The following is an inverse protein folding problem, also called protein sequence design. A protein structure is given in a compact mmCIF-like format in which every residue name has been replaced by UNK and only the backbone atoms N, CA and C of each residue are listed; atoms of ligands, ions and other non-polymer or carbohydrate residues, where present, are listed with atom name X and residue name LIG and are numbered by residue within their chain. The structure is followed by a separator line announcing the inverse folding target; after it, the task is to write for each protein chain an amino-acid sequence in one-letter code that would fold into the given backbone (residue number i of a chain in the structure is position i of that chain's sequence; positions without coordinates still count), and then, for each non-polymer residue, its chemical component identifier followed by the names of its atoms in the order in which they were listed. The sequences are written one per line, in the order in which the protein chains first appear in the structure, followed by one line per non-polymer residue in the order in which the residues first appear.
data_IF_848021254871
#
_entry.id   IF_848021254871
#
_cell.length_a   1.000
_cell.length_b   1.000
_cell.length_c   1.000
_cell.angle_alpha   90.00
_cell.angle_beta   90.00
_cell.angle_gamma   90.00
#
_symmetry.space_group_name_H-M   'P 1'
#
loop_
_entity.id
_entity.type
_entity.pdbx_description
1 polymer ?
#
# COMPACT_ATOMS: atom_id res chain seq x y z
N UNK A 1 23.41 67.74 10.26
CA UNK A 1 23.68 66.91 9.17
C UNK A 1 23.13 65.63 9.64
N UNK A 2 22.54 64.44 9.00
CA UNK A 2 22.28 63.18 8.92
C UNK A 2 21.23 62.65 7.89
N UNK A 3 21.66 62.50 6.55
CA UNK A 3 21.64 61.74 5.47
C UNK A 3 20.83 60.57 5.87
N UNK A 4 19.60 60.14 5.98
CA UNK A 4 18.87 58.97 6.08
C UNK A 4 18.54 58.45 4.68
N UNK A 5 19.35 57.87 3.65
CA UNK A 5 18.83 57.24 2.69
C UNK A 5 18.27 55.92 2.84
N UNK A 6 16.88 55.96 2.84
CA UNK A 6 16.40 54.35 2.06
C UNK A 6 16.70 53.87 1.26
N UNK A 7 16.58 52.93 1.54
CA UNK A 7 17.46 51.18 0.10
C UNK A 7 16.52 50.67 0.20
N UNK A 8 15.64 51.01 -0.51
CA UNK A 8 14.53 49.64 -0.81
C UNK A 8 15.04 48.26 -1.42
N UNK A 9 15.17 47.08 -0.35
CA UNK A 9 15.51 46.16 -0.94
C UNK A 9 14.58 45.29 -1.37
N UNK A 10 14.38 45.10 -2.97
CA UNK A 10 13.59 44.12 -3.39
C UNK A 10 14.05 42.92 -3.37
N UNK A 11 13.76 42.14 -2.21
CA UNK A 11 13.61 40.92 -2.30
C UNK A 11 12.42 40.43 -3.21
N UNK A 12 13.12 39.69 -4.31
CA UNK A 12 12.37 38.54 -5.06
C UNK A 12 12.51 37.00 -4.87
N UNK A 13 10.92 37.39 -4.45
CA UNK A 13 10.96 35.82 -3.82
C UNK A 13 10.67 34.36 -4.93
N UNK A 14 11.35 34.07 -5.52
CA UNK A 14 11.64 33.29 -6.30
C UNK A 14 10.95 31.70 -5.42
N UNK A 15 9.48 31.58 -5.72
CA UNK A 15 9.28 30.76 -5.44
C UNK A 15 9.61 29.33 -6.23
N UNK A 16 10.29 28.96 -6.44
CA UNK A 16 10.78 27.36 -7.08
C UNK A 16 9.88 26.86 -6.35
N UNK A 17 8.56 26.37 -6.93
CA UNK A 17 8.01 25.03 -6.67
C UNK A 17 8.67 24.01 -6.99
N UNK A 18 9.10 23.22 -5.88
CA UNK A 18 10.31 22.25 -6.29
C UNK A 18 8.79 20.95 -6.29
N UNK A 19 8.31 20.85 -7.55
CA UNK A 19 7.47 19.97 -7.69
C UNK A 19 8.37 18.60 -7.56
N UNK A 20 7.59 17.69 -6.49
CA UNK A 20 8.52 16.57 -6.13
C UNK A 20 8.51 15.55 -7.22
N UNK A 21 9.93 15.21 -8.03
CA UNK A 21 9.65 14.24 -9.01
C UNK A 21 9.24 12.65 -8.74
N UNK A 22 8.63 12.50 -9.16
CA UNK A 22 7.57 10.94 -9.10
C UNK A 22 9.20 9.97 -9.05
N UNK A 23 9.18 8.92 -8.52
CA UNK A 23 10.46 7.97 -8.29
C UNK A 23 9.90 6.95 -8.84
N UNK A 24 10.80 6.25 -10.34
CA UNK A 24 10.48 5.23 -10.62
C UNK A 24 10.95 4.18 -9.56
N UNK A 25 10.05 3.73 -8.67
CA UNK A 25 10.76 2.41 -8.04
C UNK A 25 9.29 2.21 -7.03
N UNK A 26 9.63 0.70 -6.89
CA UNK A 26 8.36 -0.31 -5.73
C UNK A 26 9.21 -0.37 -4.57
N UNK A 27 7.92 0.61 -3.38
CA UNK A 27 8.37 0.39 -1.90
C UNK A 27 7.75 -0.34 -1.12
N UNK A 28 8.10 -1.18 -0.11
CA UNK A 28 7.47 -1.97 0.83
C UNK A 28 7.13 -1.78 2.11
N UNK A 29 6.37 -1.75 2.80
CA UNK A 29 6.47 -2.50 4.57
C UNK A 29 5.50 -3.68 5.09
N UNK A 30 5.98 -3.73 6.22
CA UNK A 30 5.32 -4.53 6.84
C UNK A 30 4.28 -4.09 8.18
N UNK A 31 2.74 -4.75 8.28
CA UNK A 31 2.25 -4.49 9.64
C UNK A 31 2.32 -5.93 10.66
N UNK A 32 2.63 -5.60 11.47
CA UNK A 32 2.18 -6.86 12.22
C UNK A 32 1.03 -6.64 13.00
N UNK A 33 0.78 -8.01 13.71
CA UNK A 33 -0.63 -7.82 14.59
C UNK A 33 -0.62 -7.12 15.78
N UNK A 34 0.81 -6.54 16.13
CA UNK A 34 0.51 -5.49 17.40
C UNK A 34 1.18 -3.96 17.11
N UNK A 35 1.51 -3.79 16.24
CA UNK A 35 1.07 -2.74 15.78
C UNK A 35 0.12 -2.01 15.93
N UNK A 36 0.04 -0.77 16.80
CA UNK A 36 -1.00 -0.08 16.44
C UNK A 36 -1.21 0.79 14.94
N UNK A 37 -2.82 1.17 14.88
CA UNK A 37 -3.32 1.38 13.39
C UNK A 37 -2.22 2.37 12.84
N UNK A 38 -2.02 2.54 11.53
CA UNK A 38 -1.02 3.05 11.21
C UNK A 38 0.30 2.56 11.18
N UNK A 39 0.86 2.01 12.09
CA UNK A 39 2.55 2.11 12.51
C UNK A 39 2.78 0.19 11.14
N UNK A 40 3.92 1.00 11.02
CA UNK A 40 4.67 -0.01 10.08
C UNK A 40 5.62 -0.12 9.83
N UNK A 41 6.38 -1.68 9.56
CA UNK A 41 8.21 -1.52 9.54
C UNK A 41 8.04 -1.16 7.85
N UNK A 42 8.74 -0.44 7.81
CA UNK A 42 9.27 0.40 6.04
C UNK A 42 10.48 -0.50 6.13
N UNK A 43 10.49 -1.22 4.91
CA UNK A 43 11.55 -2.37 4.49
C UNK A 43 12.40 -1.45 3.12
N UNK A 44 11.92 -0.25 2.80
CA UNK A 44 12.47 0.44 1.58
C UNK A 44 11.74 -0.10 0.25
N UNK A 45 13.30 -0.06 -0.37
CA UNK A 45 12.52 -0.24 -2.01
C UNK A 45 12.81 -2.22 -1.92
N UNK A 46 11.90 -2.47 -3.38
CA UNK A 46 11.78 -3.77 -3.98
C UNK A 46 11.29 -4.14 -5.27
N UNK A 47 11.58 -5.54 -5.66
CA UNK A 47 11.07 -5.76 -6.98
C UNK A 47 10.26 -7.19 -6.72
N UNK A 48 9.64 -7.53 -7.94
CA UNK A 48 8.77 -8.41 -7.69
C UNK A 48 9.30 -10.22 -7.18
N UNK A 49 10.23 -10.04 -7.73
CA UNK A 49 10.99 -11.31 -6.79
C UNK A 49 11.22 -11.37 -5.56
N UNK A 50 11.61 -10.31 -5.13
CA UNK A 50 11.78 -9.92 -3.76
C UNK A 50 10.55 -10.01 -3.09
N UNK A 51 9.57 -9.59 -3.44
CA UNK A 51 8.18 -9.82 -2.55
C UNK A 51 7.54 -10.85 -2.93
N UNK A 52 7.65 -11.42 -4.01
CA UNK A 52 7.20 -12.65 -3.68
C UNK A 52 8.08 -13.88 -2.76
N UNK A 53 9.26 -13.77 -2.42
CA UNK A 53 10.06 -14.19 -1.00
C UNK A 53 9.62 -13.91 -0.07
N UNK A 54 9.27 -12.70 0.05
CA UNK A 54 8.54 -11.49 1.58
C UNK A 54 7.05 -12.31 1.66
N UNK A 55 6.36 -12.42 0.46
CA UNK A 55 4.73 -12.95 0.87
C UNK A 55 5.07 -14.35 1.37
N UNK A 56 5.65 -15.32 0.28
CA UNK A 56 5.98 -16.59 0.65
C UNK A 56 6.56 -16.95 2.32
N UNK A 57 7.67 -15.98 2.62
CA UNK A 57 8.17 -16.43 3.65
C UNK A 57 7.44 -15.35 5.14
N UNK A 58 6.68 -14.34 4.62
CA UNK A 58 5.97 -13.94 6.36
C UNK A 58 5.42 -14.83 6.87
N UNK A 59 4.96 -14.48 7.86
CA UNK A 59 4.80 -15.10 9.49
C UNK A 59 3.14 -15.35 8.93
N UNK A 60 2.49 -15.61 8.08
CA UNK A 60 0.89 -15.32 7.90
C UNK A 60 -0.29 -15.85 9.15
N UNK A 61 0.29 -17.43 9.27
CA UNK A 61 -0.77 -18.40 10.44
C UNK A 61 -0.08 -17.61 11.42
N UNK A 62 1.00 -17.31 12.01
CA UNK A 62 1.26 -16.76 13.58
C UNK A 62 0.72 -15.74 13.70
N UNK A 63 1.20 -14.48 12.85
CA UNK A 63 0.45 -13.34 13.08
C UNK A 63 -1.06 -13.46 13.02
N UNK A 64 -1.68 -13.96 12.23
CA UNK A 64 -3.26 -14.28 11.98
C UNK A 64 -3.83 -14.97 13.52
N UNK A 65 -3.19 -16.21 13.71
CA UNK A 65 -3.53 -16.48 14.61
C UNK A 65 -3.65 -15.38 15.84
N UNK A 66 -3.05 -14.53 16.19
CA UNK A 66 -3.17 -13.58 17.33
C UNK A 66 -5.04 -13.19 17.38
N UNK A 67 -5.39 -12.77 16.54
CA UNK A 67 -6.40 -12.05 16.40
C UNK A 67 -7.62 -12.55 17.26
N UNK A 68 -7.48 -13.56 18.21
CA UNK A 68 -8.35 -13.50 19.36
C UNK A 68 -7.86 -13.70 20.34
N UNK A 69 -6.61 -12.75 20.24
CA UNK A 69 -6.14 -12.17 21.92
C UNK A 69 -6.90 -10.44 21.72
N UNK A 70 -7.37 -9.93 22.89
CA UNK A 70 -7.67 -8.93 23.19
C UNK A 70 -6.02 -7.75 23.24
N UNK A 71 -5.02 -7.77 22.48
CA UNK A 71 -3.84 -7.00 22.07
C UNK A 71 -4.07 -6.99 20.37
N UNK A 72 -4.74 -7.47 19.74
CA UNK A 72 -4.34 -7.53 18.59
C UNK A 72 -4.80 -6.06 18.08
N UNK A 73 -4.18 -5.69 17.27
CA UNK A 73 -4.00 -3.95 17.30
C UNK A 73 -4.51 -3.58 15.39
N UNK A 74 -4.02 -4.65 14.47
CA UNK A 74 -4.19 -4.53 13.33
C UNK A 74 -4.26 -6.03 12.66
N UNK A 75 -4.74 -6.23 11.36
CA UNK A 75 -4.03 -7.21 10.23
C UNK A 75 -2.98 -7.29 10.03
N UNK A 76 -2.15 -8.30 10.47
CA UNK A 76 -1.11 -8.82 9.44
C UNK A 76 -0.49 -8.55 8.08
N UNK A 77 0.06 -7.08 7.28
CA UNK A 77 -0.58 -6.64 6.38
C UNK A 77 0.90 -6.55 5.53
N UNK A 78 0.91 -6.94 4.11
CA UNK A 78 2.30 -6.35 3.32
C UNK A 78 1.63 -5.29 2.90
N UNK A 79 2.77 -4.43 2.20
CA UNK A 79 2.32 -2.72 2.07
C UNK A 79 3.08 -2.82 0.83
N UNK A 80 2.41 -2.34 0.01
CA UNK A 80 3.76 -2.55 -1.87
C UNK A 80 3.11 -0.87 -2.29
N UNK A 81 4.08 -0.26 -2.85
CA UNK A 81 3.21 1.19 -3.40
C UNK A 81 4.51 0.90 -4.59
N UNK A 82 3.73 1.61 -5.94
CA UNK A 82 4.13 1.82 -7.20
C UNK A 82 4.48 3.89 -6.77
N UNK A 83 5.60 4.50 -7.09
CA UNK A 83 5.76 6.22 -6.49
C UNK A 83 6.07 6.49 -7.82
N UNK A 84 5.83 5.64 -8.67
CA UNK A 84 5.63 6.32 -10.23
C UNK A 84 4.12 6.65 -10.37
N UNK A 85 3.63 5.86 -9.93
CA UNK A 85 1.88 5.89 -10.76
C UNK A 85 0.81 5.97 -9.55
N UNK A 86 1.34 6.08 -8.62
CA UNK A 86 0.57 6.37 -7.06
C UNK A 86 -0.61 5.22 -7.08
N UNK A 87 0.15 3.85 -6.89
CA UNK A 87 -0.79 2.87 -6.66
C UNK A 87 -0.38 2.14 -5.75
N UNK A 88 -1.07 1.67 -4.68
CA UNK A 88 -0.89 1.01 -3.45
C UNK A 88 -1.61 -0.63 -3.75
N UNK A 89 -0.65 -1.80 -3.51
CA UNK A 89 -1.21 -3.40 -3.13
C UNK A 89 -0.81 -3.14 -2.07
N UNK A 90 -2.22 -3.74 -1.33
CA UNK A 90 -1.73 -4.51 0.35
C UNK A 90 -2.20 -6.11 0.27
N UNK A 91 -1.34 -6.89 0.84
CA UNK A 91 -1.97 -8.21 1.19
C UNK A 91 -2.15 -8.23 2.68
N UNK A 92 -3.15 -8.51 3.22
CA UNK A 92 -3.36 -9.06 4.72
C UNK A 92 -4.34 -9.94 4.58
N UNK A 93 -3.94 -10.30 5.92
CA UNK A 93 -5.20 -11.81 6.22
C UNK A 93 -5.77 -11.04 7.90
N UNK A 94 -6.84 -12.19 8.12
CA UNK A 94 -8.26 -12.72 8.89
C UNK A 94 -8.07 -13.82 9.50
N UNK A 95 -8.36 -14.17 10.33
CA UNK A 95 -8.88 -15.87 10.71
C UNK A 95 -10.57 -15.98 10.00
N UNK A 96 -10.63 -16.98 9.35
CA UNK A 96 -11.92 -17.69 9.90
C UNK A 96 -12.21 -19.22 9.82
N UNK A 97 -13.02 -19.29 10.81
CA UNK A 97 -12.63 -21.08 10.92
C UNK A 97 -11.62 -21.44 11.24
N UNK A 98 -10.76 -21.19 12.28
CA UNK A 98 -8.91 -21.18 12.52
C UNK A 98 -8.19 -21.62 11.25
N UNK A 99 -8.55 -21.23 9.77
CA UNK A 99 -7.80 -20.90 8.32
C UNK A 99 -7.82 -19.63 8.31
N UNK A 100 -6.77 -19.30 7.60
CA UNK A 100 -6.00 -17.60 7.20
C UNK A 100 -6.89 -17.53 5.84
N UNK A 101 -7.60 -16.34 5.86
CA UNK A 101 -8.13 -15.80 4.78
C UNK A 101 -7.34 -14.57 4.39
N UNK A 102 -6.77 -14.71 2.97
CA UNK A 102 -6.53 -13.67 2.24
C UNK A 102 -6.86 -12.49 1.30
N UNK A 103 -6.66 -11.12 1.90
CA UNK A 103 -7.36 -10.23 1.29
C UNK A 103 -6.65 -9.56 -0.01
N UNK A 104 -6.90 -9.03 -0.58
CA UNK A 104 -5.51 -7.42 -1.29
C UNK A 104 -6.93 -6.69 -0.94
N UNK A 105 -6.07 -5.34 -0.72
CA UNK A 105 -6.17 -4.25 -0.80
C UNK A 105 -5.64 -3.36 -2.22
N UNK A 106 -6.03 -2.54 -3.02
CA UNK A 106 -5.43 -2.10 -3.98
C UNK A 106 -6.16 -0.73 -4.47
N UNK A 107 -5.42 0.58 -4.52
CA UNK A 107 -6.12 1.88 -4.50
C UNK A 107 -4.95 2.14 -5.63
N UNK A 108 -5.59 3.21 -6.62
CA UNK A 108 -5.10 4.13 -7.35
C UNK A 108 -6.20 5.49 -7.51
N UNK A 109 -5.32 6.04 -8.02
CA UNK A 109 -5.48 7.69 -8.51
C UNK A 109 -6.52 7.48 -9.59
N UNK A 110 -7.65 8.03 -10.08
CA UNK A 110 -8.58 8.39 -11.44
C UNK A 110 -8.94 9.56 -11.44
N UNK A 111 -8.59 10.67 -11.88
CA UNK A 111 -8.95 12.06 -12.03
C UNK A 111 -8.22 12.96 -11.09
N UNK A 112 -7.50 12.25 -10.21
CA UNK A 112 -6.96 13.23 -8.89
C UNK A 112 -7.57 12.51 -7.53
N UNK A 113 -8.56 11.74 -7.67
CA UNK A 113 -9.41 11.08 -7.01
C UNK A 113 -9.24 9.74 -6.45
N UNK A 114 -8.98 9.07 -5.44
CA UNK A 114 -8.26 7.82 -4.63
C UNK A 114 -9.82 6.76 -4.90
N UNK A 115 -10.03 5.90 -5.69
CA UNK A 115 -10.34 4.41 -6.20
C UNK A 115 -9.62 3.15 -4.86
N UNK A 116 -10.51 2.78 -4.87
CA UNK A 116 -10.43 1.84 -3.06
C UNK A 116 -10.32 -0.02 -3.62
N UNK A 117 -9.95 -0.76 -4.01
CA UNK A 117 -10.92 -2.51 -3.88
C UNK A 117 -10.05 -3.01 -2.83
N UNK A 118 -11.15 -3.38 -2.03
CA UNK A 118 -11.13 -4.51 -0.73
C UNK A 118 -11.37 -5.70 -1.51
N UNK A 119 -10.97 -6.74 -1.44
CA UNK A 119 -11.41 -8.50 -2.07
C UNK A 119 -10.82 -9.65 -1.31
N UNK A 120 -11.25 -10.64 -0.99
CA UNK A 120 -11.30 -11.67 0.26
C UNK A 120 -11.20 -13.02 -0.84
N UNK A 121 -10.34 -13.87 -0.36
CA UNK A 121 -10.79 -15.26 -0.56
C UNK A 121 -9.55 -15.24 -1.40
N UNK A 122 -8.53 -14.98 -1.94
CA UNK A 122 -7.74 -15.17 -2.74
C UNK A 122 -6.76 -16.57 -2.10
N UNK A 123 -6.37 -17.48 -3.63
CA UNK A 123 -5.17 -18.40 -3.09
C UNK A 123 -3.92 -17.66 -3.19
N UNK A 124 -3.08 -18.56 -2.89
CA UNK A 124 -1.67 -17.87 -2.67
C UNK A 124 -1.34 -17.64 -4.47
N UNK A 125 -1.22 -18.51 -5.04
CA UNK A 125 -1.42 -18.57 -6.52
C UNK A 125 -1.70 -16.62 -7.06
N UNK A 126 -2.63 -16.79 -6.64
CA UNK A 126 -3.82 -15.83 -7.62
C UNK A 126 -2.87 -14.37 -6.71
N UNK A 127 -2.36 -14.35 -5.40
CA UNK A 127 -1.83 -13.35 -5.35
C UNK A 127 -0.12 -13.20 -5.41
N UNK A 128 0.88 -14.02 -6.10
CA UNK A 128 1.54 -13.86 -6.67
C UNK A 128 1.40 -13.66 -7.93
N UNK A 129 0.28 -13.62 -8.75
CA UNK A 129 -0.31 -13.41 -10.35
C UNK A 129 -0.28 -12.09 -9.90
N UNK A 130 -1.07 -11.69 -9.20
CA UNK A 130 -1.61 -10.16 -8.81
C UNK A 130 -0.07 -9.40 -8.64
N UNK A 131 0.25 -9.59 -7.52
CA UNK A 131 1.47 -9.14 -7.88
C UNK A 131 2.29 -9.02 -8.72
N UNK A 132 2.34 -10.29 -9.60
CA UNK A 132 3.27 -9.56 -10.81
C UNK A 132 2.40 -8.64 -11.92
N UNK A 133 1.26 -8.72 -12.33
CA UNK A 133 0.55 -7.91 -13.05
C UNK A 133 0.69 -6.47 -12.48
N UNK A 134 0.50 -6.13 -10.79
CA UNK A 134 1.29 -5.30 -10.47
C UNK A 134 2.43 -4.28 -10.76
N UNK A 135 3.61 -5.26 -10.71
CA UNK A 135 4.90 -4.90 -10.79
C UNK A 135 4.62 -4.65 -12.13
N UNK A 136 4.25 -5.11 -12.81
CA UNK A 136 3.88 -4.78 -14.85
C UNK A 136 3.67 -3.81 -15.03
N UNK A 137 2.49 -3.17 -14.17
CA UNK A 137 2.14 -1.83 -14.29
C UNK A 137 0.51 -2.39 -14.83
N UNK A 138 0.35 -3.82 -14.74
CA UNK A 138 -1.07 -3.66 -16.20
C UNK A 138 -2.44 -3.03 -15.23
N UNK A 139 -2.65 -1.93 -15.20
CA UNK A 139 -3.36 -0.91 -14.12
C UNK A 139 -4.65 -1.62 -14.86
N UNK A 140 -5.21 -1.86 -15.94
CA UNK A 140 -6.46 -2.41 -16.77
C UNK A 140 -6.48 -3.50 -16.55
N UNK A 141 -5.95 -4.16 -16.28
CA UNK A 141 -5.82 -5.70 -16.32
C UNK A 141 -5.96 -6.21 -14.59
N UNK A 142 -5.39 -6.08 -13.80
CA UNK A 142 -5.16 -6.05 -12.55
C UNK A 142 -6.55 -5.72 -11.77
N UNK A 143 -7.77 -4.54 -11.82
CA UNK A 143 -9.04 -4.63 -11.30
C UNK A 143 -9.53 -5.75 -11.70
N UNK A 144 -9.92 -6.37 -12.96
CA UNK A 144 -10.48 -7.02 -13.42
C UNK A 144 -10.06 -8.46 -12.97
N UNK A 145 -8.72 -8.93 -13.11
CA UNK A 145 -8.07 -9.84 -12.27
C UNK A 145 -8.49 -10.11 -10.95
N UNK A 146 -8.51 -8.83 -9.59
CA UNK A 146 -8.98 -9.27 -8.45
C UNK A 146 -9.91 -9.55 -8.06
N UNK A 147 -10.94 -9.25 -9.12
CA UNK A 147 -12.84 -9.69 -9.13
C UNK A 147 -12.88 -11.20 -9.81
N UNK A 148 -11.96 -11.35 -10.38
CA UNK A 148 -12.44 -12.63 -11.30
C UNK A 148 -11.98 -13.85 -10.35
N UNK A 149 -11.29 -13.63 -9.26
CA UNK A 149 -9.80 -14.36 -8.38
C UNK A 149 -10.02 -14.21 -7.00
N UNK A 150 -11.39 -12.95 -6.85
CA UNK A 150 -11.75 -13.46 -5.54
C UNK A 150 -12.89 -14.24 -5.29
N UNK A 151 -12.92 -14.34 -3.87
CA UNK A 151 -14.51 -15.40 -3.27
C UNK A 151 -15.55 -14.10 -3.32
N UNK A 152 -15.53 -12.77 -2.86
CA UNK A 152 -16.26 -11.73 -2.95
C UNK A 152 -15.37 -10.33 -2.64
N UNK A 153 -16.50 -9.33 -2.88
CA UNK A 153 -16.17 -8.38 -2.37
C UNK A 153 -15.57 -8.08 -0.60
N UNK A 154 -14.55 -7.39 0.05
CA UNK A 154 -14.45 -7.42 0.90
C UNK A 154 -14.55 -5.96 1.78
N UNK A 155 -15.51 -5.51 2.68
CA UNK A 155 -15.84 -4.45 3.30
C UNK A 155 -17.26 -3.29 3.05
N UNK A 156 -17.43 -3.45 4.19
CA UNK A 156 -19.03 -2.85 4.17
C UNK A 156 -19.08 -1.30 3.26
N UNK A 157 -20.08 -1.28 2.42
CA UNK A 157 -20.02 -0.32 1.63
C UNK A 157 -19.80 1.20 2.58
N UNK A 158 -18.88 1.83 2.57
CA UNK A 158 -18.86 3.45 3.01
C UNK A 158 -19.98 4.11 2.50
N UNK A 159 -21.41 3.84 3.17
CA UNK A 159 -22.03 4.86 3.42
C UNK A 159 -22.21 5.71 4.70
#
# INVERSE_FOLDING_TARGET
MKKGTFTALIIGLILISCGTKKVDKFTYNFQYYNYDNFQVENKGETDLKNIISEFRNFPWKEQTSKFNNPETKSNPTIGIKDNLNDYDFGIFTYPKNDQVVYVIYHSYKVNGEWEESFREGFSEESIEKGLKLFFERKHKELPIFLEKNSAKEFGIPLN
#
